data_IF_743586247929
#
_entry.id   IF_743586247929
#
_cell.length_a   1.000
_cell.length_b   1.000
_cell.length_c   1.000
_cell.angle_alpha   90.00
_cell.angle_beta   90.00
_cell.angle_gamma   90.00
#
_symmetry.space_group_name_H-M   'P 1'
#
loop_
_entity.id
_entity.type
_entity.pdbx_description
1 polymer ?
#
# COMPACT_ATOMS: atom_id res chain seq x y z
N UNK A 1 -7.31 30.79 14.84
CA UNK A 1 -5.55 30.44 15.12
C UNK A 1 -5.31 30.08 13.89
N UNK A 2 -4.62 30.47 12.98
CA UNK A 2 -4.48 30.11 11.73
C UNK A 2 -3.21 28.81 11.78
N UNK A 3 -3.73 28.05 11.64
CA UNK A 3 -2.86 27.12 11.39
C UNK A 3 -2.15 27.23 9.22
N UNK A 4 -0.88 27.75 9.58
CA UNK A 4 -0.34 28.00 8.71
C UNK A 4 -0.24 26.92 7.34
N UNK A 5 -0.92 26.28 6.31
CA UNK A 5 -0.41 25.75 5.04
C UNK A 5 0.82 25.04 5.57
N UNK A 6 1.07 23.65 5.70
CA UNK A 6 2.89 23.41 5.64
C UNK A 6 2.93 23.10 3.48
N UNK A 7 3.18 24.37 3.18
CA UNK A 7 3.53 24.30 1.39
C UNK A 7 4.86 23.29 1.49
N UNK A 8 5.06 22.25 1.58
CA UNK A 8 5.82 21.13 0.94
C UNK A 8 5.45 21.36 0.25
N UNK A 9 6.68 21.93 -1.10
CA UNK A 9 6.65 21.51 -2.78
C UNK A 9 6.93 20.14 -2.53
N UNK A 10 6.35 19.36 -2.52
CA UNK A 10 6.58 17.74 -2.63
C UNK A 10 6.33 17.62 -4.42
N UNK A 11 7.67 17.70 -5.34
CA UNK A 11 7.50 17.69 -6.52
C UNK A 11 7.01 16.24 -6.53
N UNK A 12 6.12 16.21 -7.28
CA UNK A 12 5.40 15.53 -7.72
C UNK A 12 6.31 14.81 -8.75
N UNK A 13 7.20 14.12 -8.99
CA UNK A 13 7.81 13.36 -10.36
C UNK A 13 7.35 12.21 -10.43
N UNK A 14 6.26 11.89 -11.41
CA UNK A 14 5.17 10.97 -11.35
C UNK A 14 6.27 10.05 -12.06
N UNK A 15 7.05 10.47 -13.21
CA UNK A 15 7.59 9.29 -13.97
C UNK A 15 9.03 8.56 -12.97
N UNK A 16 9.31 9.29 -11.88
CA UNK A 16 10.20 8.15 -11.12
C UNK A 16 9.05 7.11 -10.23
N UNK A 17 8.28 7.40 -9.67
CA UNK A 17 7.36 6.39 -9.27
C UNK A 17 6.92 5.43 -9.80
N UNK A 18 6.30 6.12 -11.35
CA UNK A 18 6.10 4.90 -12.57
C UNK A 18 7.50 3.90 -12.58
N UNK A 19 8.39 4.13 -12.97
CA UNK A 19 9.63 3.96 -13.42
C UNK A 19 10.35 2.59 -11.69
N UNK A 20 10.00 3.39 -10.72
CA UNK A 20 10.04 2.71 -9.98
C UNK A 20 9.15 1.38 -9.47
N UNK A 21 7.86 1.57 -9.85
CA UNK A 21 6.89 0.59 -9.80
C UNK A 21 7.13 -0.37 -10.70
N UNK A 22 7.31 -0.22 -11.78
CA UNK A 22 7.57 -1.62 -13.10
C UNK A 22 8.59 -1.64 -12.74
N UNK A 23 9.77 -1.41 -12.25
CA UNK A 23 11.05 -2.09 -11.95
C UNK A 23 10.85 -2.93 -10.54
N UNK A 24 9.56 -2.74 -9.45
CA UNK A 24 9.41 -3.41 -8.35
C UNK A 24 8.88 -5.00 -8.89
N UNK A 25 7.49 -4.60 -9.46
CA UNK A 25 6.84 -4.88 -9.95
C UNK A 25 7.40 -6.84 -10.66
N UNK A 26 7.90 -6.48 -12.02
CA UNK A 26 8.84 -7.40 -12.12
C UNK A 26 10.13 -8.01 -11.11
N UNK A 27 10.87 -7.22 -10.40
CA UNK A 27 11.46 -8.09 -9.49
C UNK A 27 11.05 -8.61 -8.09
N UNK A 28 10.09 -8.27 -7.75
CA UNK A 28 9.37 -8.75 -6.32
C UNK A 28 7.93 -8.78 -6.31
N UNK A 29 7.07 -7.54 -6.71
CA UNK A 29 5.39 -7.64 -6.62
C UNK A 29 4.90 -8.61 -7.46
N UNK A 30 5.22 -9.49 -8.03
CA UNK A 30 4.19 -10.39 -8.82
C UNK A 30 4.83 -11.73 -7.77
N UNK A 31 6.16 -11.44 -7.16
CA UNK A 31 6.20 -13.13 -6.19
C UNK A 31 5.42 -12.40 -5.00
N UNK A 32 5.23 -11.36 -4.41
CA UNK A 32 4.48 -10.73 -3.06
C UNK A 32 3.10 -11.29 -3.26
N UNK A 33 2.76 -10.67 -4.59
CA UNK A 33 1.03 -11.03 -5.32
C UNK A 33 0.66 -12.94 -4.99
N UNK A 34 1.85 -13.31 -6.03
CA UNK A 34 1.81 -15.11 -5.48
C UNK A 34 1.97 -15.50 -4.02
N UNK A 35 2.70 -14.75 -3.51
CA UNK A 35 2.67 -15.56 -2.12
C UNK A 35 1.45 -14.84 -0.97
N UNK A 36 0.95 -14.37 -1.24
CA UNK A 36 -0.69 -13.64 -0.38
C UNK A 36 -1.44 -14.99 -1.17
N UNK A 37 -1.44 -14.97 -2.46
CA UNK A 37 -2.14 -15.53 -2.88
C UNK A 37 -2.63 -17.26 -2.38
N UNK A 38 -1.80 -18.03 -2.34
CA UNK A 38 -1.19 -18.99 -1.87
C UNK A 38 -1.05 -19.11 -0.05
N UNK A 39 -1.15 -17.96 0.57
CA UNK A 39 -1.41 -18.32 1.93
C UNK A 39 -2.03 -17.91 2.27
N UNK A 40 -2.95 -17.34 1.44
CA UNK A 40 -4.21 -17.04 1.66
C UNK A 40 -5.21 -18.26 1.47
N UNK A 41 -5.07 -18.80 0.71
CA UNK A 41 -5.64 -20.32 0.17
C UNK A 41 -4.98 -21.57 1.19
N UNK A 42 -4.33 -21.67 1.95
CA UNK A 42 -3.25 -22.37 2.88
C UNK A 42 -4.27 -21.69 4.04
N UNK A 43 -3.96 -20.83 4.22
CA UNK A 43 -5.04 -20.18 5.63
C UNK A 43 -6.63 -20.52 5.47
N UNK A 44 -7.53 -20.62 4.38
CA UNK A 44 -8.82 -20.46 4.50
C UNK A 44 -8.91 -21.73 4.78
N UNK A 45 -8.19 -22.72 4.71
CA UNK A 45 -8.57 -24.58 5.00
C UNK A 45 -9.00 -24.53 6.56
N UNK A 46 -8.33 -24.03 6.98
CA UNK A 46 -8.49 -24.00 9.15
C UNK A 46 -10.12 -23.32 9.55
N UNK A 47 -10.62 -22.39 8.42
CA UNK A 47 -11.80 -21.88 9.22
C UNK A 47 -11.36 -20.64 10.07
N UNK A 48 -10.51 -20.69 10.98
CA UNK A 48 -10.02 -19.51 12.00
C UNK A 48 -9.09 -18.78 11.32
N UNK A 49 -8.61 -19.46 10.16
CA UNK A 49 -7.17 -18.37 9.03
C UNK A 49 -8.43 -17.70 8.45
N UNK A 50 -10.14 -17.80 7.87
CA UNK A 50 -10.49 -16.75 7.07
C UNK A 50 -10.09 -15.37 7.25
N UNK A 51 -10.42 -14.67 8.53
CA UNK A 51 -10.07 -13.25 8.89
C UNK A 51 -8.38 -12.85 8.19
N UNK A 52 -7.73 -14.18 8.48
CA UNK A 52 -5.70 -14.04 7.99
C UNK A 52 -6.27 -13.87 6.25
N UNK A 53 -6.56 -15.03 5.90
CA UNK A 53 -6.88 -15.14 4.09
C UNK A 53 -7.26 -13.73 3.71
N UNK A 54 -8.42 -13.00 4.43
CA UNK A 54 -9.00 -11.82 3.80
C UNK A 54 -7.68 -10.73 3.80
N UNK A 55 -6.64 -10.78 5.40
CA UNK A 55 -5.90 -9.59 5.44
C UNK A 55 -4.70 -9.86 3.72
N UNK A 56 -4.28 -10.95 3.84
CA UNK A 56 -3.79 -11.68 2.99
C UNK A 56 -3.93 -11.24 1.38
N UNK A 57 -5.17 -10.93 0.99
CA UNK A 57 -6.06 -11.22 -0.59
C UNK A 57 -5.69 -9.20 -0.27
N UNK A 58 -6.26 -8.42 0.71
CA UNK A 58 -5.51 -7.18 0.74
C UNK A 58 -4.33 -6.54 0.70
N UNK A 59 -3.67 -7.24 1.14
CA UNK A 59 -2.15 -6.94 1.09
C UNK A 59 -1.71 -7.09 -0.17
N UNK A 60 -2.16 -8.16 -1.37
CA UNK A 60 -1.95 -8.19 -3.12
C UNK A 60 -1.96 -6.56 -3.39
N UNK A 61 -3.10 -5.56 -3.87
CA UNK A 61 -3.09 -4.30 -4.82
C UNK A 61 -2.15 -3.53 -3.51
N UNK A 62 -1.75 -3.54 -2.52
CA UNK A 62 -0.71 -2.55 -1.49
C UNK A 62 0.46 -3.33 -2.13
N UNK A 63 0.83 -4.11 -2.29
CA UNK A 63 2.58 -4.62 -2.30
C UNK A 63 2.45 -4.36 -3.78
N UNK A 64 1.62 -4.53 -4.63
CA UNK A 64 2.13 -4.21 -6.25
C UNK A 64 2.56 -2.80 -6.72
N UNK A 65 2.17 -2.12 -6.06
CA UNK A 65 2.19 -0.17 -6.32
C UNK A 65 2.56 0.37 -5.14
N UNK A 66 3.60 0.20 -4.72
CA UNK A 66 3.82 0.71 -3.14
C UNK A 66 4.47 2.42 -3.32
N UNK A 67 5.13 2.50 -4.11
CA UNK A 67 5.12 4.05 -4.73
C UNK A 67 4.35 5.30 -4.80
N UNK A 68 3.93 6.27 -4.17
CA UNK A 68 3.52 7.25 -5.00
C UNK A 68 2.17 7.53 -3.62
N UNK A 69 2.01 6.65 -2.40
CA UNK A 69 1.67 7.52 -1.32
C UNK A 69 1.87 8.50 -0.82
N UNK A 70 1.19 9.03 -0.23
CA UNK A 70 1.49 10.55 0.78
C UNK A 70 1.15 10.09 1.97
N UNK A 71 2.39 10.30 2.92
CA UNK A 71 2.43 10.43 4.27
C UNK A 71 1.90 11.42 5.10
N UNK A 72 0.19 11.39 5.34
CA UNK A 72 -0.20 12.49 6.28
C UNK A 72 -0.48 12.36 7.32
N UNK A 73 0.10 13.54 8.36
CA UNK A 73 -0.09 13.55 9.65
C UNK A 73 -1.72 13.49 10.15
N UNK A 74 -1.75 12.46 11.32
CA UNK A 74 -2.83 12.02 12.04
C UNK A 74 -3.85 13.35 12.25
N UNK A 75 -3.26 14.34 12.61
CA UNK A 75 -3.56 15.35 13.40
C UNK A 75 -4.14 16.25 12.49
N UNK A 76 -3.95 15.81 11.20
CA UNK A 76 -4.30 16.36 10.26
C UNK A 76 -5.45 16.44 9.55
N UNK A 77 -5.96 14.96 10.16
CA UNK A 77 -7.17 14.59 9.84
C UNK A 77 -8.28 14.66 10.63
N UNK A 78 -7.87 14.88 12.33
CA UNK A 78 -9.00 15.34 12.79
C UNK A 78 -9.32 16.70 12.78
N UNK A 79 -8.45 17.45 12.70
CA UNK A 79 -8.81 19.22 12.45
C UNK A 79 -9.80 19.34 11.42
N UNK A 80 -10.18 18.41 10.42
CA UNK A 80 -10.93 18.09 9.12
C UNK A 80 -12.00 17.89 9.14
N UNK A 81 -12.38 17.10 10.10
CA UNK A 81 -13.61 16.29 10.48
C UNK A 81 -14.18 16.91 11.87
#
# INVERSE_FOLDING_TARGET
MAVRPHDRGQTRHPARRLIGNIIWVLLFGIWLAIGHLVSAAAMAVTIIGIPLALADLKMIPVSLVPLGKEIVPVDSLKAAV
#
